data_IF_729867300371
#
_entry.id   IF_729867300371
#
_cell.length_a   1.000
_cell.length_b   1.000
_cell.length_c   1.000
_cell.angle_alpha   90.00
_cell.angle_beta   90.00
_cell.angle_gamma   90.00
#
_symmetry.space_group_name_H-M   'P 1'
#
loop_
_entity.id
_entity.type
_entity.pdbx_description
1 polymer ?
#
# COMPACT_ATOMS: atom_id res chain seq x y z
N UNK A 1 -16.97 -0.12 -6.25
CA UNK A 1 -15.77 -0.50 -7.06
C UNK A 1 -14.78 -0.82 -6.01
N UNK A 2 -13.86 -1.62 -6.13
CA UNK A 2 -13.04 -2.32 -5.15
C UNK A 2 -11.54 -1.49 -5.54
N UNK A 3 -11.04 -0.54 -4.46
CA UNK A 3 -9.84 0.34 -4.69
C UNK A 3 -8.76 -0.63 -4.94
N UNK A 4 -7.87 -0.46 -5.68
CA UNK A 4 -6.64 -1.37 -5.28
C UNK A 4 -5.31 -0.73 -5.86
N UNK A 5 -4.48 -0.76 -4.72
CA UNK A 5 -3.35 0.68 -4.88
C UNK A 5 -2.20 -0.47 -5.24
N UNK A 6 -0.74 -0.64 -6.49
CA UNK A 6 0.68 -0.66 -6.52
C UNK A 6 1.81 -0.50 -5.41
N UNK A 7 2.38 -0.77 -4.70
CA UNK A 7 3.34 0.31 -4.11
C UNK A 7 4.90 -0.42 -4.41
N UNK A 8 5.67 0.60 -4.82
CA UNK A 8 6.79 0.00 -4.56
C UNK A 8 7.80 0.38 -3.35
N UNK A 9 8.87 -0.20 -3.10
CA UNK A 9 9.26 -0.18 -1.55
C UNK A 9 8.26 -0.55 -0.90
N UNK A 10 7.75 -0.99 -0.85
CA UNK A 10 6.98 -1.16 0.57
C UNK A 10 7.18 -2.09 1.89
N UNK A 11 8.31 -2.23 1.83
CA UNK A 11 8.87 -3.22 3.09
C UNK A 11 9.60 -2.04 3.96
N UNK A 12 9.46 -0.86 4.02
CA UNK A 12 10.24 -0.09 4.73
C UNK A 12 9.61 1.41 4.32
N UNK A 13 10.27 2.52 5.52
CA UNK A 13 10.05 3.88 5.13
C UNK A 13 8.93 4.07 4.60
N UNK A 14 8.91 5.11 3.82
CA UNK A 14 8.22 5.91 3.52
C UNK A 14 6.85 4.83 2.45
N UNK A 15 7.83 3.90 1.62
CA UNK A 15 6.60 3.14 1.05
C UNK A 15 5.30 2.11 2.16
N UNK A 16 6.09 1.33 2.97
CA UNK A 16 5.13 0.81 3.93
C UNK A 16 4.42 1.75 4.95
N UNK A 17 4.74 2.99 5.28
CA UNK A 17 3.91 4.24 5.73
C UNK A 17 2.61 4.08 5.29
N UNK A 18 2.71 4.03 3.63
CA UNK A 18 1.74 4.78 2.83
C UNK A 18 1.18 3.13 2.39
N UNK A 19 1.69 2.01 2.39
CA UNK A 19 0.85 1.04 1.94
C UNK A 19 0.25 1.03 3.38
N UNK A 20 0.14 1.02 4.70
CA UNK A 20 -0.63 1.07 5.69
C UNK A 20 -1.68 1.70 5.70
N UNK A 21 -1.09 3.11 5.74
CA UNK A 21 -2.43 4.22 5.21
C UNK A 21 -3.44 3.95 3.99
N UNK A 22 -3.08 3.28 2.93
CA UNK A 22 -4.07 2.80 1.92
C UNK A 22 -4.94 1.82 2.47
N UNK A 23 -4.55 0.68 2.94
CA UNK A 23 -5.14 -0.56 4.05
C UNK A 23 -6.10 0.36 4.67
N UNK A 24 -5.95 0.92 5.71
CA UNK A 24 -6.77 1.50 6.37
C UNK A 24 -8.09 2.33 5.41
N UNK A 25 -7.64 3.08 4.39
CA UNK A 25 -8.55 3.10 3.74
C UNK A 25 -9.79 2.22 2.76
N UNK A 26 -9.53 1.19 2.96
CA UNK A 26 -10.47 0.05 2.46
C UNK A 26 -9.49 -0.25 1.08
N UNK A 27 -8.00 0.17 0.73
CA UNK A 27 -7.52 -0.37 -0.27
C UNK A 27 -7.28 -1.73 -0.21
N UNK A 28 -7.55 -2.50 -1.28
CA UNK A 28 -6.21 -3.71 -1.58
C UNK A 28 -5.28 -2.98 -2.10
N UNK A 29 -4.05 -4.24 -1.33
CA UNK A 29 -2.59 -3.24 -2.06
C UNK A 29 -1.66 -4.08 -2.44
N UNK A 30 -1.00 -4.31 -3.65
CA UNK A 30 0.20 -5.46 -3.73
C UNK A 30 1.26 -4.78 -3.43
N UNK A 31 2.53 -4.98 -2.63
CA UNK A 31 3.58 -4.39 -2.48
C UNK A 31 4.50 -5.40 -3.09
N UNK A 32 5.65 -4.24 -3.74
CA UNK A 32 6.97 -4.95 -3.99
C UNK A 32 8.05 -4.40 -3.39
N UNK A 33 8.73 -4.95 -2.76
CA UNK A 33 10.21 -4.64 -2.58
C UNK A 33 11.13 -4.28 -3.25
#
# INVERSE_FOLDING_TARGET
MNKHALVTGASSGIGLSITQLLLSQGYRVTGIS
#
